data_IF_212662457511
#
_entry.id   IF_212662457511
#
_cell.length_a   1.000
_cell.length_b   1.000
_cell.length_c   1.000
_cell.angle_alpha   90.00
_cell.angle_beta   90.00
_cell.angle_gamma   90.00
#
_symmetry.space_group_name_H-M   'P 1'
#
loop_
_entity.id
_entity.type
_entity.pdbx_description
1 polymer ?
#
# COMPACT_ATOMS: atom_id res chain seq x y z
N UNK A 1 -21.50 16.46 37.32
CA UNK A 1 -20.91 17.49 36.71
C UNK A 1 -21.43 18.33 35.88
N UNK A 2 -21.69 19.90 36.00
CA UNK A 2 -22.53 20.74 34.78
C UNK A 2 -21.90 21.00 34.08
N UNK A 3 -22.46 20.79 32.71
CA UNK A 3 -21.50 20.55 31.45
C UNK A 3 -21.49 22.45 31.75
N UNK A 4 -19.89 22.80 31.60
CA UNK A 4 -19.96 24.11 31.34
C UNK A 4 -20.43 24.96 30.02
N UNK A 5 -21.67 25.66 30.18
CA UNK A 5 -22.37 26.37 29.27
C UNK A 5 -21.04 27.21 28.47
N UNK A 6 -20.64 26.60 26.62
CA UNK A 6 -19.64 26.87 26.06
C UNK A 6 -20.30 28.17 25.66
N UNK A 7 -20.06 29.54 25.60
CA UNK A 7 -20.21 30.88 24.68
C UNK A 7 -21.07 29.98 23.00
N UNK A 8 -22.07 30.79 22.48
CA UNK A 8 -22.66 30.67 21.42
C UNK A 8 -21.21 30.77 20.58
N UNK A 9 -20.52 31.21 20.41
CA UNK A 9 -19.22 31.61 19.55
C UNK A 9 -18.43 30.34 19.18
N UNK A 10 -18.28 30.07 20.80
CA UNK A 10 -17.39 28.69 21.02
C UNK A 10 -17.72 27.90 20.45
N UNK A 11 -19.16 27.08 20.41
CA UNK A 11 -19.95 26.26 20.02
C UNK A 11 -19.84 26.26 18.43
N UNK A 12 -19.82 27.63 17.91
CA UNK A 12 -19.98 27.63 16.13
C UNK A 12 -18.50 27.18 16.07
N UNK A 13 -17.38 27.88 16.78
CA UNK A 13 -16.04 27.30 16.35
C UNK A 13 -15.36 25.64 16.69
N UNK A 14 -16.21 25.20 17.73
CA UNK A 14 -16.41 23.81 17.65
C UNK A 14 -16.55 23.28 16.54
N UNK A 15 -17.85 23.19 15.86
CA UNK A 15 -18.34 22.56 14.87
C UNK A 15 -18.22 22.88 13.26
N UNK A 16 -17.19 23.86 13.02
CA UNK A 16 -16.72 24.99 12.03
C UNK A 16 -15.75 24.00 11.31
N UNK A 17 -15.83 23.75 9.84
CA UNK A 17 -15.58 22.99 9.17
C UNK A 17 -13.31 22.90 9.43
N UNK A 18 -12.72 24.31 10.08
CA UNK A 18 -11.61 24.49 10.16
C UNK A 18 -11.73 23.34 11.50
N UNK A 19 -11.93 23.36 11.92
CA UNK A 19 -11.50 22.71 13.46
C UNK A 19 -12.37 21.51 13.41
N UNK A 20 -12.69 21.09 12.53
CA UNK A 20 -13.18 19.48 11.71
C UNK A 20 -11.38 18.77 11.12
N UNK A 21 -10.52 20.00 10.64
CA UNK A 21 -9.36 19.01 9.83
C UNK A 21 -8.68 18.50 10.94
N UNK A 22 -8.40 17.13 10.95
CA UNK A 22 -8.01 16.15 11.51
C UNK A 22 -6.33 16.49 12.17
N UNK A 23 -5.93 16.44 13.13
CA UNK A 23 -4.58 16.30 13.76
C UNK A 23 -3.60 15.84 12.86
N UNK A 24 -1.94 16.44 12.22
CA UNK A 24 -1.43 15.74 11.74
C UNK A 24 -0.99 14.16 12.11
N UNK A 25 -1.07 13.44 11.27
CA UNK A 25 -0.26 12.02 11.39
C UNK A 25 0.89 12.14 11.97
N UNK A 26 1.81 11.09 13.08
CA UNK A 26 3.39 11.73 12.86
C UNK A 26 3.44 10.43 11.89
N UNK A 27 4.32 10.89 11.05
CA UNK A 27 5.09 10.26 9.79
C UNK A 27 6.30 9.34 10.62
N UNK A 28 6.74 8.58 9.59
CA UNK A 28 8.00 7.58 10.10
C UNK A 28 9.06 8.33 10.64
N UNK A 29 9.16 8.09 11.19
CA UNK A 29 10.70 8.90 12.65
C UNK A 29 11.88 7.61 13.01
N UNK A 30 11.44 6.40 11.88
CA UNK A 30 12.58 5.60 12.19
C UNK A 30 13.11 4.77 11.50
N UNK A 31 14.26 4.72 11.52
CA UNK A 31 15.84 4.36 10.64
C UNK A 31 16.20 5.14 9.99
N UNK A 32 17.52 5.93 9.74
CA UNK A 32 18.58 6.07 8.38
C UNK A 32 18.19 5.91 7.49
N UNK A 33 16.70 6.86 7.26
CA UNK A 33 16.33 6.83 5.86
C UNK A 33 16.91 8.39 5.20
N UNK A 34 17.71 7.91 4.31
CA UNK A 34 18.33 8.96 3.62
C UNK A 34 17.20 9.25 2.42
N UNK A 35 16.16 9.23 2.66
CA UNK A 35 14.96 9.50 1.90
C UNK A 35 14.92 11.18 1.72
N UNK A 36 14.99 11.78 0.68
CA UNK A 36 14.56 12.90 -0.42
C UNK A 36 13.68 13.92 0.28
N UNK A 37 13.72 15.18 1.23
CA UNK A 37 12.59 15.60 1.64
C UNK A 37 11.36 15.57 1.30
N UNK A 38 11.58 15.86 -0.22
CA UNK A 38 10.41 15.70 -1.27
C UNK A 38 10.13 14.35 -1.99
N UNK A 39 10.23 13.65 -1.42
CA UNK A 39 9.55 12.34 -1.65
C UNK A 39 8.31 12.25 -0.90
N UNK A 40 7.72 11.56 -1.63
CA UNK A 40 6.16 11.48 -1.62
C UNK A 40 5.84 10.33 -0.65
N UNK A 41 5.44 10.50 0.61
CA UNK A 41 5.46 9.45 1.77
C UNK A 41 4.25 8.24 1.16
N UNK A 42 4.63 7.17 1.87
CA UNK A 42 3.59 5.90 1.76
C UNK A 42 2.42 6.52 1.78
N UNK A 43 1.95 6.92 3.07
CA UNK A 43 0.16 7.27 3.17
C UNK A 43 0.31 8.82 3.78
N UNK A 44 -0.85 9.38 3.09
CA UNK A 44 -1.03 10.74 3.53
C UNK A 44 -1.45 10.86 5.16
N UNK A 45 -0.29 11.85 5.44
CA UNK A 45 -0.39 12.45 6.79
C UNK A 45 -1.07 13.68 7.13
N UNK A 46 -1.48 13.97 6.14
CA UNK A 46 -2.82 15.93 6.42
C UNK A 46 -3.58 15.27 5.42
N UNK A 47 -4.68 16.16 5.78
CA UNK A 47 -6.32 16.14 4.87
C UNK A 47 -6.04 17.11 3.66
N UNK A 48 -6.30 16.67 2.69
CA UNK A 48 -6.25 17.19 1.72
C UNK A 48 -7.55 18.07 1.43
N UNK A 49 -7.36 19.64 0.40
CA UNK A 49 -8.66 20.66 0.70
C UNK A 49 -9.08 20.61 -0.70
N UNK A 50 -10.04 20.92 -0.48
CA UNK A 50 -10.38 21.02 -2.34
C UNK A 50 -11.88 22.48 -2.54
N UNK A 51 -11.68 22.96 -3.34
CA UNK A 51 -12.56 24.16 -3.02
C UNK A 51 -13.13 24.02 -4.52
N UNK A 52 -14.53 24.86 -4.65
CA UNK A 52 -15.61 24.95 -5.76
C UNK A 52 -14.85 25.51 -6.66
N UNK A 53 -14.65 26.17 -8.11
CA UNK A 53 -14.53 26.53 -9.02
C UNK A 53 -14.28 28.17 -8.72
N UNK A 54 -15.59 29.21 -8.63
CA UNK A 54 -15.94 30.22 -8.18
C UNK A 54 -14.83 30.39 -6.77
N UNK A 55 -14.62 30.14 -5.56
CA UNK A 55 -14.03 30.64 -4.83
C UNK A 55 -12.54 30.42 -5.37
N UNK A 56 -12.12 29.29 -5.68
CA UNK A 56 -10.83 29.03 -6.44
C UNK A 56 -10.24 30.28 -7.36
N UNK A 57 -11.02 30.80 -8.22
CA UNK A 57 -10.72 31.99 -9.64
C UNK A 57 -10.44 33.16 -8.39
N UNK A 58 -11.09 33.26 -6.87
CA UNK A 58 -10.44 33.99 -6.29
C UNK A 58 -9.59 34.07 -5.41
N UNK A 59 -8.73 32.60 -5.36
CA UNK A 59 -7.54 32.42 -4.63
C UNK A 59 -8.46 32.04 -3.11
N UNK A 60 -10.03 31.90 -2.68
CA UNK A 60 -10.10 31.75 -1.45
C UNK A 60 -10.14 29.93 -1.41
N UNK A 61 -9.73 29.65 -0.14
CA UNK A 61 -9.72 28.42 0.10
C UNK A 61 -10.47 27.82 2.02
N UNK A 62 -11.22 28.60 1.97
CA UNK A 62 -11.76 29.28 3.36
C UNK A 62 -10.28 29.42 4.65
N UNK A 63 -9.53 29.60 4.49
CA UNK A 63 -8.45 29.44 5.27
C UNK A 63 -7.64 31.09 5.83
N UNK A 64 -6.84 31.43 6.38
CA UNK A 64 -6.60 32.41 6.87
C UNK A 64 -6.29 33.66 6.05
N UNK A 65 -5.74 33.36 4.54
CA UNK A 65 -5.14 33.89 3.84
C UNK A 65 -6.12 33.10 1.95
N UNK A 66 -5.97 33.71 0.93
CA UNK A 66 -6.05 33.28 -0.34
C UNK A 66 -4.90 32.63 -0.93
N UNK A 67 -4.91 31.85 -1.25
CA UNK A 67 -3.85 31.12 -1.61
C UNK A 67 -2.89 31.49 -3.42
N UNK A 68 -2.04 31.90 -3.40
CA UNK A 68 -1.48 32.35 -4.68
C UNK A 68 -2.18 31.39 -6.37
N UNK A 69 -2.92 31.73 -7.71
CA UNK A 69 -3.04 31.30 -8.19
C UNK A 69 -2.17 30.15 -8.99
N UNK A 70 -0.88 31.11 -9.22
CA UNK A 70 0.07 30.82 -10.29
C UNK A 70 0.46 29.31 -9.26
N UNK A 71 0.56 28.72 -8.68
CA UNK A 71 0.66 27.51 -7.57
C UNK A 71 -0.52 26.57 -7.55
N UNK A 72 -1.53 27.54 -7.73
CA UNK A 72 -2.58 25.97 -7.30
C UNK A 72 -4.08 26.64 -9.16
N UNK A 73 -4.52 27.18 -9.30
CA UNK A 73 -5.48 27.12 -10.56
C UNK A 73 -4.77 27.69 -12.10
N UNK A 74 -3.38 28.02 -12.15
CA UNK A 74 -2.77 28.10 -13.30
C UNK A 74 -2.10 27.31 -13.73
N UNK A 75 -1.45 26.33 -12.97
CA UNK A 75 -0.92 25.17 -12.66
C UNK A 75 -1.50 23.64 -12.75
N UNK A 76 -2.74 23.85 -12.50
CA UNK A 76 -3.41 22.59 -12.68
C UNK A 76 -4.96 22.51 -12.60
N UNK A 77 -5.76 22.06 -13.52
CA UNK A 77 -6.97 22.27 -13.98
C UNK A 77 -7.94 21.54 -12.61
N UNK A 78 -7.34 20.90 -11.67
CA UNK A 78 -8.09 20.13 -10.69
C UNK A 78 -6.98 20.13 -8.88
N UNK A 79 -7.43 21.41 -8.70
CA UNK A 79 -5.91 21.57 -7.28
C UNK A 79 -6.30 20.94 -6.22
N UNK A 80 -5.55 20.41 -6.11
CA UNK A 80 -5.94 19.89 -4.64
C UNK A 80 -4.99 19.99 -3.68
N UNK A 81 -5.23 20.88 -2.19
CA UNK A 81 -3.70 21.34 -1.08
C UNK A 81 -3.77 20.82 0.07
N UNK A 82 -2.65 20.65 0.16
CA UNK A 82 -2.63 20.43 2.18
C UNK A 82 -1.85 21.56 3.15
N UNK A 83 -2.26 21.77 4.04
CA UNK A 83 -1.88 22.98 4.55
C UNK A 83 -0.26 22.38 5.70
N UNK A 84 0.25 23.15 5.92
CA UNK A 84 1.34 22.76 7.00
C UNK A 84 1.15 23.27 8.00
N UNK A 85 0.74 24.92 7.78
CA UNK A 85 0.88 25.46 8.70
C UNK A 85 -0.62 26.90 8.29
N UNK A 86 -1.49 27.43 9.02
CA UNK A 86 -2.27 28.38 8.61
C UNK A 86 -1.83 29.51 8.38
N UNK A 87 -0.68 29.96 9.58
CA UNK A 87 -0.18 30.56 9.19
C UNK A 87 1.57 30.95 9.97
N UNK A 88 2.28 31.34 9.11
CA UNK A 88 4.02 30.50 9.39
C UNK A 88 4.70 32.39 10.24
N UNK A 89 5.48 32.01 10.56
CA UNK A 89 6.34 33.16 11.21
C UNK A 89 6.87 34.53 10.33
N UNK A 90 6.61 34.46 8.62
CA UNK A 90 6.54 35.27 7.34
C UNK A 90 5.67 35.46 6.78
N UNK A 91 4.07 35.26 8.10
CA UNK A 91 2.93 35.88 7.53
C UNK A 91 2.20 35.21 6.28
N UNK A 92 3.01 33.83 5.78
CA UNK A 92 2.05 33.67 4.69
C UNK A 92 1.54 31.56 5.37
N UNK A 93 0.43 31.56 4.46
CA UNK A 93 0.19 30.28 4.39
C UNK A 93 1.14 29.11 3.88
N UNK A 94 1.42 27.76 4.85
CA UNK A 94 2.23 27.11 4.29
C UNK A 94 1.45 26.25 3.89
N UNK A 95 1.78 25.63 2.28
CA UNK A 95 0.34 24.55 1.97
C UNK A 95 1.64 24.06 0.76
N UNK A 96 1.84 22.94 -0.07
CA UNK A 96 1.94 22.19 -0.79
C UNK A 96 0.29 21.40 -1.52
N UNK A 97 0.66 21.05 -2.61
CA UNK A 97 -0.33 19.80 -3.93
C UNK A 97 0.14 18.52 -2.65
N UNK A 98 -1.81 18.38 -2.78
CA UNK A 98 -1.77 16.98 -2.31
C UNK A 98 -2.36 15.71 -3.26
N UNK A 99 -2.32 16.52 -4.47
CA UNK A 99 -2.49 15.74 -5.73
C UNK A 99 -1.76 14.33 -5.43
N UNK A 100 -0.52 14.08 -5.05
CA UNK A 100 -0.17 12.92 -5.16
C UNK A 100 -0.39 11.95 -4.47
N UNK A 101 -1.05 12.08 -3.83
CA UNK A 101 -2.15 11.02 -2.57
C UNK A 101 -3.62 11.23 -3.31
N UNK A 102 -4.29 12.08 -3.60
CA UNK A 102 -5.19 11.89 -4.16
C UNK A 102 -5.69 11.34 -5.41
N UNK A 103 -4.56 11.52 -6.50
CA UNK A 103 -4.94 10.94 -7.51
C UNK A 103 -3.96 8.87 -7.07
N UNK A 104 -3.61 8.88 -6.91
CA UNK A 104 -3.29 8.01 -6.33
C UNK A 104 -4.26 7.13 -6.10
N UNK A 105 -5.20 7.74 -4.79
CA UNK A 105 -6.03 7.42 -4.25
C UNK A 105 -7.41 6.99 -5.53
N UNK A 106 -7.37 7.62 -5.73
CA UNK A 106 -8.66 7.99 -7.60
C UNK A 106 -8.15 6.93 -8.42
N UNK A 107 -7.05 6.53 -8.71
CA UNK A 107 -6.44 5.44 -9.69
C UNK A 107 -6.30 4.12 -8.80
N UNK A 108 -6.39 3.59 -7.64
CA UNK A 108 -6.52 2.68 -7.02
C UNK A 108 -7.90 2.57 -7.24
N UNK A 109 -8.76 3.19 -6.76
CA UNK A 109 -9.97 2.67 -7.35
C UNK A 109 -10.54 2.55 -8.45
N UNK A 110 -10.10 2.95 -9.36
CA UNK A 110 -10.34 2.82 -10.66
C UNK A 110 -9.59 0.77 -11.07
N UNK A 111 -9.42 0.81 -10.60
CA UNK A 111 -8.45 -0.26 -10.53
C UNK A 111 -9.77 -1.69 -9.76
N UNK A 112 -10.60 -1.14 -9.17
CA UNK A 112 -11.85 -1.81 -8.52
C UNK A 112 -11.12 -3.28 -7.80
N UNK A 113 -9.77 -3.04 -6.81
CA UNK A 113 -9.46 -3.97 -6.15
C UNK A 113 -9.82 -4.23 -5.05
N UNK A 114 -10.30 -5.00 -4.33
CA UNK A 114 -10.67 -4.88 -3.03
C UNK A 114 -9.49 -4.59 -2.26
N UNK A 115 -9.76 -4.45 -0.87
CA UNK A 115 -8.54 -4.68 0.20
C UNK A 115 -8.30 -6.14 0.81
N UNK A 116 -7.67 -6.78 0.94
CA UNK A 116 -7.41 -8.16 1.58
C UNK A 116 -6.37 -8.18 2.64
N UNK A 117 -6.35 -9.18 3.53
CA UNK A 117 -5.42 -9.55 4.31
C UNK A 117 -4.16 -10.00 3.81
N UNK A 118 -2.83 -9.58 4.56
CA UNK A 118 -1.58 -9.74 4.16
C UNK A 118 -1.59 -11.40 4.01
N UNK A 119 -0.87 -11.77 2.64
CA UNK A 119 -1.04 -13.06 2.77
C UNK A 119 0.59 -13.38 1.59
N UNK A 120 1.37 -14.03 1.57
CA UNK A 120 2.45 -14.34 0.78
C UNK A 120 1.76 -15.30 -0.32
N UNK A 121 2.08 -14.53 -1.39
CA UNK A 121 1.74 -14.89 -2.81
C UNK A 121 3.01 -15.84 -3.31
N UNK A 122 2.70 -16.80 -3.41
CA UNK A 122 3.56 -17.87 -4.05
C UNK A 122 3.55 -18.21 -5.46
N UNK A 123 4.36 -17.30 -6.19
CA UNK A 123 4.39 -17.37 -7.78
C UNK A 123 4.72 -18.71 -8.85
N UNK A 124 5.87 -19.20 -7.70
CA UNK A 124 6.37 -20.68 -8.16
C UNK A 124 5.11 -21.77 -8.30
N UNK A 125 4.65 -22.05 -6.93
CA UNK A 125 2.94 -23.02 -7.89
C UNK A 125 1.50 -22.36 -8.04
N UNK A 126 2.04 -21.13 -8.82
CA UNK A 126 0.55 -20.41 -9.12
C UNK A 126 -0.67 -20.77 -8.45
N UNK A 127 -0.72 -21.14 -7.01
CA UNK A 127 -1.50 -20.64 -6.10
C UNK A 127 -1.72 -19.05 -5.08
N UNK A 128 -2.69 -18.72 -6.10
CA UNK A 128 -2.85 -17.96 -5.30
C UNK A 128 -3.53 -17.76 -4.12
N UNK A 129 -2.98 -17.01 -3.16
CA UNK A 129 -3.88 -17.10 -1.50
C UNK A 129 -5.05 -16.37 -1.89
N UNK A 130 -6.45 -17.48 -0.96
CA UNK A 130 -7.90 -16.78 -1.02
C UNK A 130 -7.62 -15.37 -1.09
N UNK A 131 -8.59 -14.75 -1.01
CA UNK A 131 -9.04 -13.28 -0.45
C UNK A 131 -9.97 -13.34 0.74
N UNK A 132 -9.22 -12.82 1.78
CA UNK A 132 -9.73 -12.76 2.54
C UNK A 132 -10.23 -11.24 3.43
N UNK A 133 -11.63 -10.45 3.14
CA UNK A 133 -11.91 -9.00 3.14
C UNK A 133 -11.51 -8.80 4.70
N UNK A 134 -11.04 -7.77 5.23
CA UNK A 134 -10.80 -7.26 6.60
C UNK A 134 -11.98 -6.68 7.31
N UNK A 135 -13.09 -6.45 6.02
CA UNK A 135 -14.04 -6.03 6.87
C UNK A 135 -15.17 -7.40 7.62
N UNK A 136 -14.82 -8.30 7.80
CA UNK A 136 -15.35 -9.35 8.25
C UNK A 136 -15.99 -9.23 9.88
N UNK A 137 -16.87 -9.73 10.64
CA UNK A 137 -17.32 -9.42 11.67
C UNK A 137 -16.23 -10.06 12.60
N UNK A 138 -15.75 -11.69 12.39
CA UNK A 138 -14.27 -11.90 12.99
C UNK A 138 -13.44 -11.29 12.94
N UNK A 139 -12.73 -10.68 12.47
CA UNK A 139 -11.60 -9.82 12.15
C UNK A 139 -11.68 -8.53 12.53
N UNK A 140 -12.88 -7.81 12.05
CA UNK A 140 -12.44 -6.37 11.71
C UNK A 140 -13.33 -5.90 13.57
N UNK A 141 -12.11 -6.48 14.23
CA UNK A 141 -12.45 -6.24 15.83
C UNK A 141 -11.02 -5.43 16.38
N UNK A 142 -11.30 -4.82 17.61
CA UNK A 142 -10.82 -3.93 18.43
C UNK A 142 -10.58 -4.70 19.68
N UNK A 143 -10.46 -3.83 21.22
CA UNK A 143 -10.05 -4.00 22.18
C UNK A 143 -11.82 -3.66 22.99
N UNK A 144 -12.09 -2.95 22.57
CA UNK A 144 -13.86 -2.41 22.97
C UNK A 144 -14.66 -3.11 21.97
N UNK A 145 -14.58 -4.13 20.65
CA UNK A 145 -15.55 -4.70 19.81
C UNK A 145 -15.87 -5.77 20.71
N UNK A 146 -17.48 -5.89 20.55
CA UNK A 146 -18.50 -6.79 20.95
C UNK A 146 -18.48 -8.12 20.42
N UNK A 147 -17.52 -7.93 19.17
CA UNK A 147 -17.44 -8.86 18.15
C UNK A 147 -16.72 -10.16 19.06
N UNK A 148 -15.25 -9.29 19.78
CA UNK A 148 -14.45 -10.10 20.77
C UNK A 148 -15.26 -11.16 21.34
N UNK A 149 -16.54 -11.25 21.50
CA UNK A 149 -16.98 -12.28 22.36
C UNK A 149 -17.79 -13.45 21.56
N UNK A 150 -17.18 -13.79 20.54
CA UNK A 150 -17.29 -15.08 19.58
C UNK A 150 -16.14 -15.75 19.32
N UNK A 151 -16.22 -16.77 19.69
CA UNK A 151 -14.97 -17.70 19.39
C UNK A 151 -14.41 -17.07 18.53
N UNK A 152 -13.09 -17.89 18.03
CA UNK A 152 -11.94 -17.40 17.13
C UNK A 152 -12.09 -16.05 16.46
N UNK A 153 -12.67 -15.17 16.98
CA UNK A 153 -12.55 -13.78 16.93
C UNK A 153 -11.51 -12.89 16.77
N UNK A 154 -10.88 -12.41 16.01
CA UNK A 154 -9.47 -12.00 15.85
C UNK A 154 -9.50 -10.74 15.65
N UNK A 155 -8.78 -9.23 16.23
CA UNK A 155 -8.46 -8.00 16.30
C UNK A 155 -7.24 -7.91 15.08
N UNK A 156 -7.36 -6.46 14.59
CA UNK A 156 -6.22 -5.71 14.18
C UNK A 156 -5.37 -4.93 15.22
N UNK A 157 -6.29 -4.60 16.08
CA UNK A 157 -5.43 -3.43 16.73
C UNK A 157 -5.14 -3.83 18.05
N UNK A 158 -4.49 -3.70 18.55
CA UNK A 158 -4.47 -4.18 19.99
C UNK A 158 -3.94 -3.04 20.98
N UNK A 159 -4.06 -2.65 22.18
CA UNK A 159 -3.36 -1.25 23.40
C UNK A 159 -2.73 -1.68 23.51
N UNK A 160 -1.89 -3.51 23.66
CA UNK A 160 -0.62 -3.58 24.04
C UNK A 160 0.32 -3.24 23.04
N UNK A 161 1.45 -2.77 23.32
CA UNK A 161 2.58 -3.11 21.73
C UNK A 161 3.07 -4.07 21.53
N UNK A 162 3.48 -4.43 20.76
CA UNK A 162 4.41 -5.79 19.56
C UNK A 162 5.71 -5.45 20.50
N UNK A 163 6.09 -6.55 21.18
CA UNK A 163 7.46 -6.61 21.84
C UNK A 163 8.75 -7.09 20.59
N UNK A 164 8.33 -7.75 19.82
CA UNK A 164 9.45 -8.10 19.16
C UNK A 164 10.08 -6.62 18.14
N UNK A 165 9.34 -6.21 18.20
CA UNK A 165 9.37 -4.85 17.58
C UNK A 165 10.31 -3.75 17.72
N UNK A 166 10.24 -3.74 19.33
CA UNK A 166 10.46 -2.78 20.15
C UNK A 166 11.22 -2.69 20.32
N UNK A 167 12.24 -1.66 20.25
CA UNK A 167 13.50 -1.06 20.84
C UNK A 167 13.86 -1.06 22.49
N UNK A 168 15.37 -1.81 22.75
CA UNK A 168 15.12 -1.90 24.51
C UNK A 168 14.90 -0.77 25.25
N UNK A 169 15.01 0.45 24.75
CA UNK A 169 14.52 2.13 25.37
C UNK A 169 13.23 1.54 25.49
N UNK A 170 12.46 1.71 24.25
CA UNK A 170 11.09 1.90 24.54
C UNK A 170 10.58 0.28 25.10
N UNK A 171 10.94 -0.81 25.64
CA UNK A 171 10.67 -1.70 26.13
C UNK A 171 10.98 -1.59 27.65
N UNK A 172 12.28 -1.19 27.76
CA UNK A 172 11.95 -0.63 29.43
C UNK A 172 11.37 0.62 29.76
N UNK A 173 11.18 2.12 28.74
CA UNK A 173 9.94 2.31 29.04
C UNK A 173 8.71 2.06 29.46
N UNK A 174 8.00 1.36 28.54
CA UNK A 174 7.16 0.24 28.98
C UNK A 174 6.73 -0.62 29.90
N UNK A 175 7.69 -1.27 30.19
CA UNK A 175 7.95 -1.62 31.74
C UNK A 175 7.78 -1.16 32.83
N UNK A 176 8.17 0.18 32.88
CA UNK A 176 7.59 1.05 33.94
C UNK A 176 6.36 1.68 33.96
N UNK A 177 6.03 1.77 32.64
CA UNK A 177 4.41 2.47 32.78
C UNK A 177 3.39 0.45 33.35
N UNK A 178 3.79 -0.81 33.14
CA UNK A 178 3.18 -1.46 33.45
C UNK A 178 3.80 -1.35 35.07
N UNK A 179 4.44 -1.44 35.24
CA UNK A 179 5.12 -1.35 36.64
C UNK A 179 4.17 -0.35 37.56
N UNK A 180 3.93 0.50 36.97
CA UNK A 180 3.01 1.78 37.34
C UNK A 180 1.39 1.21 37.60
N UNK A 181 1.12 0.29 36.32
CA UNK A 181 0.05 0.21 36.16
C UNK A 181 -0.91 -1.26 37.32
N UNK A 182 0.37 -1.85 37.51
CA UNK A 182 -0.09 -3.22 38.35
C UNK A 182 -1.14 -3.34 39.64
N UNK A 183 -1.91 -2.15 40.52
CA UNK A 183 -2.46 -2.94 40.95
C UNK A 183 -3.97 -3.03 40.30
N UNK A 184 -3.68 -1.72 38.95
CA UNK A 184 -5.29 -2.36 38.26
C UNK A 184 -5.21 -3.70 37.87
N UNK A 185 -3.89 -4.13 36.68
CA UNK A 185 -3.86 -5.25 36.44
C UNK A 185 -4.00 -6.64 37.39
N UNK A 186 -3.65 -6.63 38.45
CA UNK A 186 -4.25 -7.38 39.90
C UNK A 186 -5.63 -7.43 39.97
N UNK A 187 -6.76 -6.51 39.80
CA UNK A 187 -7.67 -6.01 39.55
C UNK A 187 -8.36 -7.23 38.89
N UNK A 188 -8.09 -6.72 37.32
CA UNK A 188 -8.69 -7.69 36.28
C UNK A 188 -8.19 -9.19 36.22
N UNK A 189 -6.69 -9.38 36.93
CA UNK A 189 -6.67 -10.90 36.96
C UNK A 189 -7.45 -11.34 37.97
N UNK A 190 -7.66 -10.53 39.14
CA UNK A 190 -8.52 -11.41 40.21
C UNK A 190 -9.91 -11.67 39.65
N UNK A 191 -11.00 -10.15 38.59
CA UNK A 191 -11.88 -10.36 38.32
C UNK A 191 -12.15 -11.79 37.13
N UNK A 192 -10.88 -11.83 36.46
CA UNK A 192 -10.72 -13.38 35.64
C UNK A 192 -10.60 -14.68 36.10
N UNK A 193 -10.35 -14.55 37.66
CA UNK A 193 -10.15 -15.55 38.21
C UNK A 193 -11.12 -15.79 38.88
N UNK A 194 -12.45 -14.76 39.30
CA UNK A 194 -13.16 -15.18 40.05
C UNK A 194 -14.51 -15.62 38.61
N UNK A 195 -14.10 -15.18 37.38
CA UNK A 195 -14.82 -15.90 36.28
C UNK A 195 -14.51 -17.19 35.93
N UNK A 196 -13.30 -17.93 36.36
CA UNK A 196 -13.09 -18.61 35.95
C UNK A 196 -13.25 -19.80 36.91
N UNK A 197 -13.18 -19.53 38.00
CA UNK A 197 -13.96 -20.31 38.77
C UNK A 197 -15.67 -20.34 38.99
N UNK A 198 -16.15 -19.62 38.51
CA UNK A 198 -17.56 -19.59 38.27
C UNK A 198 -18.15 -20.19 37.54
N UNK A 199 -17.14 -20.67 36.60
CA UNK A 199 -17.38 -21.40 35.42
C UNK A 199 -16.80 -22.75 36.06
N UNK A 200 -15.87 -22.98 36.33
CA UNK A 200 -15.39 -24.27 36.90
C UNK A 200 -16.75 -25.27 38.15
N UNK A 201 -16.74 -24.62 38.97
CA UNK A 201 -18.11 -24.38 39.54
C UNK A 201 -19.61 -24.67 39.31
N UNK A 202 -20.25 -24.16 37.95
CA UNK A 202 -21.16 -24.23 37.21
C UNK A 202 -21.49 -25.45 36.30
N UNK A 203 -19.64 -25.97 35.96
CA UNK A 203 -19.64 -27.59 35.32
C UNK A 203 -19.54 -28.50 36.33
N UNK A 204 -19.47 -28.29 37.31
CA UNK A 204 -19.32 -29.22 38.46
C UNK A 204 -20.76 -29.16 38.94
N UNK A 205 -21.41 -28.65 39.17
CA UNK A 205 -23.05 -28.40 39.55
C UNK A 205 -23.93 -29.19 38.17
N UNK A 206 -23.37 -28.58 36.83
CA UNK A 206 -24.15 -29.37 35.94
C UNK A 206 -23.75 -30.87 35.70
N UNK A 207 -22.70 -31.46 36.26
CA UNK A 207 -22.10 -32.86 35.73
C UNK A 207 -22.57 -33.62 36.93
N UNK A 208 -23.44 -32.93 38.24
CA UNK A 208 -23.51 -33.37 39.47
C UNK A 208 -25.32 -33.28 39.41
N UNK A 209 -25.93 -32.37 38.27
CA UNK A 209 -27.31 -32.41 38.43
C UNK A 209 -27.89 -31.03 39.49
N UNK A 210 -27.12 -30.37 40.18
CA UNK A 210 -27.59 -29.18 40.81
C UNK A 210 -27.84 -28.14 40.01
N UNK A 211 -28.41 -27.61 40.63
CA UNK A 211 -29.06 -25.78 40.32
C UNK A 211 -27.95 -25.15 40.35
N UNK A 212 -28.09 -24.13 38.96
CA UNK A 212 -26.21 -23.64 38.34
C UNK A 212 -26.49 -22.33 39.11
N UNK A 213 -27.57 -21.40 39.55
CA UNK A 213 -27.63 -20.06 40.50
C UNK A 213 -27.21 -20.52 41.66
N UNK A 214 -27.07 -21.39 42.15
CA UNK A 214 -26.93 -21.85 43.62
C UNK A 214 -25.46 -21.30 44.40
N UNK A 215 -24.44 -20.98 43.49
CA UNK A 215 -23.53 -21.18 44.22
C UNK A 215 -22.55 -19.85 43.64
N UNK A 216 -22.96 -18.87 43.94
CA UNK A 216 -21.64 -17.64 43.82
C UNK A 216 -20.63 -17.77 44.29
N UNK A 217 -19.40 -17.69 43.59
CA UNK A 217 -18.27 -17.79 43.78
C UNK A 217 -17.43 -16.28 44.37
N UNK A 218 -17.29 -16.97 45.91
CA UNK A 218 -16.45 -16.32 46.78
C UNK A 218 -15.30 -16.65 46.55
N UNK A 219 -14.59 -15.77 46.00
CA UNK A 219 -12.91 -15.88 46.22
C UNK A 219 -12.17 -15.25 47.26
N UNK A 220 -11.59 -15.94 48.41
CA UNK A 220 -10.96 -15.26 49.15
C UNK A 220 -9.13 -14.51 48.84
N UNK A 221 -8.87 -13.77 49.90
CA UNK A 221 -7.33 -13.63 49.06
C UNK A 221 -6.67 -14.14 49.15
N UNK A 222 -6.52 -15.26 50.07
CA UNK A 222 -5.61 -16.32 49.96
C UNK A 222 -5.74 -17.72 48.68
N UNK A 223 -6.60 -17.69 48.55
CA UNK A 223 -6.63 -18.22 47.57
C UNK A 223 -6.30 -17.91 45.89
N UNK A 224 -6.24 -16.39 45.93
CA UNK A 224 -5.79 -15.35 45.07
C UNK A 224 -4.11 -15.72 44.83
N UNK A 225 -3.64 -15.13 45.83
CA UNK A 225 -2.47 -15.19 46.55
C UNK A 225 -1.87 -16.81 46.00
N UNK A 226 -2.53 -17.68 46.11
CA UNK A 226 -2.20 -18.85 46.06
C UNK A 226 -1.93 -19.38 44.16
N UNK A 227 -3.06 -19.07 43.52
CA UNK A 227 -3.34 -18.80 42.33
C UNK A 227 -1.93 -18.03 41.77
N UNK A 228 -1.55 -16.96 41.88
CA UNK A 228 -0.44 -16.10 41.65
C UNK A 228 1.17 -17.29 42.06
N UNK A 229 0.93 -17.92 42.77
CA UNK A 229 2.12 -18.89 42.96
C UNK A 229 2.14 -19.67 41.87
N UNK A 230 0.78 -20.52 41.98
CA UNK A 230 1.04 -21.07 40.58
C UNK A 230 0.91 -21.33 39.38
N UNK A 231 0.66 -19.87 38.92
CA UNK A 231 0.98 -19.20 37.79
C UNK A 231 2.31 -18.85 37.96
N UNK A 232 3.30 -18.57 39.02
CA UNK A 232 4.82 -18.11 38.82
C UNK A 232 5.70 -19.54 38.78
N UNK A 233 4.91 -20.74 39.06
CA UNK A 233 6.06 -21.68 38.88
C UNK A 233 5.16 -22.58 37.57
N UNK A 234 4.19 -22.32 36.58
CA UNK A 234 4.13 -22.16 35.42
C UNK A 234 4.26 -21.53 34.20
N UNK A 235 5.23 -21.30 33.58
CA UNK A 235 5.27 -20.29 32.73
C UNK A 235 4.31 -20.47 31.13
N UNK A 236 4.47 -21.76 31.53
CA UNK A 236 3.53 -22.37 30.17
C UNK A 236 1.71 -21.45 30.64
N UNK A 237 1.40 -21.39 31.60
CA UNK A 237 -0.08 -21.28 31.81
C UNK A 237 0.23 -19.83 32.08
N UNK A 238 1.16 -19.18 32.87
CA UNK A 238 1.14 -17.38 32.90
C UNK A 238 1.48 -16.67 31.61
N UNK A 239 2.05 -16.96 30.23
CA UNK A 239 2.16 -16.88 29.23
C UNK A 239 0.88 -16.18 28.57
N UNK A 240 -0.32 -16.97 28.58
CA UNK A 240 -1.71 -16.92 27.78
C UNK A 240 -2.41 -15.52 28.74
N UNK A 241 -2.10 -15.99 29.87
CA UNK A 241 -2.73 -14.66 31.02
C UNK A 241 -2.20 -13.68 31.01
N UNK A 242 -0.62 -13.00 30.73
CA UNK A 242 -0.11 -12.06 30.58
C UNK A 242 -0.38 -11.40 29.32
N UNK A 243 -0.61 -12.35 27.71
CA UNK A 243 -1.00 -11.56 26.76
C UNK A 243 -2.42 -11.21 26.22
N UNK A 244 -3.42 -11.57 27.59
CA UNK A 244 -4.72 -11.50 27.70
C UNK A 244 -4.88 -10.13 28.62
N UNK A 245 -4.27 -9.56 29.53
CA UNK A 245 -4.87 -9.05 30.59
C UNK A 245 -3.43 -7.61 30.24
N UNK A 246 -2.37 -8.00 29.35
CA UNK A 246 -1.89 -6.54 29.07
C UNK A 246 -2.37 -6.56 27.22
N UNK A 247 -3.65 -7.20 26.19
CA UNK A 247 -3.95 -7.30 25.31
C UNK A 247 -2.74 -7.38 24.18
N UNK A 248 -1.67 -7.68 24.29
CA UNK A 248 -0.62 -8.00 23.66
C UNK A 248 -0.50 -8.70 22.31
N UNK A 249 0.15 -8.19 21.52
CA UNK A 249 0.20 -8.83 19.94
C UNK A 249 0.61 -10.34 20.17
N UNK A 250 0.46 -10.90 19.02
CA UNK A 250 0.84 -12.41 19.79
C UNK A 250 2.26 -12.04 18.79
N UNK A 251 3.45 -12.75 19.06
CA UNK A 251 4.75 -13.04 18.69
C UNK A 251 4.89 -13.97 17.39
N UNK A 252 5.89 -13.53 16.87
CA UNK A 252 6.54 -14.60 15.59
C UNK A 252 6.76 -16.12 16.01
N UNK A 253 6.18 -16.86 15.23
CA UNK A 253 6.40 -18.26 15.57
C UNK A 253 7.87 -18.98 15.96
N UNK A 254 7.89 -19.60 17.28
CA UNK A 254 8.37 -19.80 18.18
C UNK A 254 9.94 -20.93 17.45
N UNK A 255 10.71 -20.82 17.47
CA UNK A 255 11.90 -21.62 16.59
C UNK A 255 11.75 -22.84 17.39
N UNK A 256 11.84 -23.57 16.05
CA UNK A 256 11.95 -25.79 16.43
C UNK A 256 13.03 -25.69 17.21
N UNK A 257 13.69 -25.01 17.97
CA UNK A 257 14.84 -25.55 18.82
C UNK A 257 14.55 -25.18 20.69
N UNK A 258 13.75 -24.24 20.24
CA UNK A 258 13.24 -23.85 21.57
C UNK A 258 12.36 -24.64 22.06
N UNK A 259 11.44 -25.40 21.28
CA UNK A 259 10.58 -26.50 21.79
C UNK A 259 10.71 -27.65 22.45
N UNK A 260 10.18 -27.64 23.54
CA UNK A 260 10.91 -28.67 24.84
C UNK A 260 11.48 -28.00 25.83
N UNK A 261 11.75 -27.06 25.52
CA UNK A 261 12.10 -25.74 27.25
C UNK A 261 11.06 -25.44 27.63
N UNK A 262 11.05 -24.85 29.43
CA UNK A 262 10.09 -24.13 29.75
C UNK A 262 10.13 -22.52 29.27
N UNK A 263 9.36 -22.20 28.31
CA UNK A 263 9.21 -20.97 27.94
C UNK A 263 7.90 -20.38 28.29
N UNK A 264 7.54 -18.79 27.54
CA UNK A 264 5.95 -18.20 28.13
C UNK A 264 5.68 -18.81 27.02
N UNK A 265 4.51 -19.39 26.90
CA UNK A 265 3.79 -19.83 25.45
C UNK A 265 3.09 -18.28 25.44
N UNK A 266 3.03 -18.18 23.78
CA UNK A 266 2.36 -17.02 23.74
C UNK A 266 0.20 -18.15 23.35
N UNK A 267 -0.59 -17.12 23.58
CA UNK A 267 -1.98 -17.95 22.97
C UNK A 267 -2.06 -17.84 21.54
N UNK A 268 -2.91 -18.65 21.19
CA UNK A 268 -2.98 -18.48 19.45
C UNK A 268 -3.40 -17.27 19.19
N UNK A 269 -2.87 -16.98 17.70
CA UNK A 269 -2.67 -15.76 17.05
C UNK A 269 -4.31 -15.21 17.33
N UNK A 270 -4.64 -14.04 17.73
CA UNK A 270 -5.46 -13.59 17.44
C UNK A 270 -5.38 -12.33 16.58
N UNK A 271 -4.60 -12.17 15.78
CA UNK A 271 -4.08 -11.10 14.86
C UNK A 271 -5.14 -11.58 13.72
N UNK A 272 -5.65 -10.61 12.97
CA UNK A 272 -6.79 -10.43 11.68
C UNK A 272 -5.83 -11.73 10.53
N UNK A 273 -4.04 -11.43 10.21
CA UNK A 273 -3.70 -12.37 9.48
C UNK A 273 -2.29 -12.94 10.14
N UNK A 274 -2.08 -13.76 9.56
CA UNK A 274 -0.31 -14.61 10.07
C UNK A 274 0.44 -13.75 9.64
N UNK A 275 0.27 -12.92 8.76
CA UNK A 275 1.63 -12.00 8.17
C UNK A 275 1.88 -10.87 9.56
N UNK A 276 0.93 -10.61 9.48
CA UNK A 276 1.25 -9.29 10.62
C UNK A 276 1.64 -10.05 12.21
N UNK A 277 1.76 -11.32 12.53
CA UNK A 277 2.52 -12.14 13.69
C UNK A 277 4.25 -11.74 13.24
N UNK A 278 4.40 -12.00 11.85
CA UNK A 278 6.02 -11.74 11.61
C UNK A 278 6.32 -10.30 11.89
N UNK A 279 5.48 -9.65 10.82
CA UNK A 279 5.78 -8.18 10.75
C UNK A 279 5.21 -7.15 11.50
N UNK A 280 4.82 -7.78 12.86
CA UNK A 280 4.03 -6.86 13.41
C UNK A 280 2.32 -6.43 13.47
N UNK A 281 1.79 -6.00 14.34
CA UNK A 281 0.31 -5.74 14.13
C UNK A 281 0.42 -4.71 13.07
N UNK A 282 -0.97 -4.46 12.50
CA UNK A 282 -0.94 -3.40 11.50
C UNK A 282 -1.32 -1.56 12.42
N UNK A 283 -0.40 -0.89 12.08
CA UNK A 283 -0.47 0.58 12.76
C UNK A 283 -2.15 0.91 12.28
N UNK A 284 -2.68 0.77 11.36
CA UNK A 284 -4.16 1.41 10.67
C UNK A 284 -4.75 -0.19 10.48
N UNK A 285 -6.21 0.46 10.19
CA UNK A 285 -7.22 -0.44 9.75
C UNK A 285 -6.32 -1.41 8.29
N UNK A 286 -6.67 -2.70 8.31
CA UNK A 286 -6.17 -3.15 6.86
C UNK A 286 -6.49 -3.14 5.82
N UNK A 287 -7.61 -2.05 5.53
CA UNK A 287 -7.50 -1.69 4.28
C UNK A 287 -7.17 -0.40 4.32
N UNK A 288 -6.69 0.07 5.02
CA UNK A 288 -5.87 1.56 5.34
C UNK A 288 -7.11 2.71 4.05
N UNK A 289 -7.97 2.82 4.78
CA UNK A 289 -9.00 3.48 3.81
C UNK A 289 -9.02 3.71 2.11
N UNK A 290 -8.36 2.61 1.61
CA UNK A 290 -8.17 2.94 0.32
C UNK A 290 -9.28 2.66 -0.78
N UNK A 291 -9.74 1.36 -0.02
CA UNK A 291 -11.35 0.78 -0.80
C UNK A 291 -11.93 0.14 0.21
N UNK A 292 -13.38 -0.01 0.31
CA UNK A 292 -14.57 -0.68 1.27
C UNK A 292 -14.92 -1.50 0.47
N UNK A 293 -14.59 -2.27 -0.39
CA UNK A 293 -15.28 -2.94 -1.38
C UNK A 293 -14.70 -4.11 -0.86
N UNK A 294 -15.58 -5.06 -0.59
CA UNK A 294 -15.38 -6.90 0.32
C UNK A 294 -14.98 -7.45 -0.33
N UNK A 295 -15.45 -8.04 -1.90
CA UNK A 295 -15.08 -8.46 -2.99
C UNK A 295 -14.54 -8.62 -4.21
N UNK A 296 -13.88 -8.65 -5.15
CA UNK A 296 -13.71 -8.43 -6.49
C UNK A 296 -14.41 -10.07 -7.24
N UNK A 297 -15.45 -10.47 -6.43
CA UNK A 297 -15.98 -11.36 -7.55
C UNK A 297 -17.56 -10.89 -8.39
N UNK A 298 -17.21 -10.03 -8.98
CA UNK A 298 -17.67 -9.43 -10.25
C UNK A 298 -17.01 -9.60 -11.64
N UNK A 299 -17.66 -9.62 -12.39
CA UNK A 299 -17.36 -10.06 -13.88
C UNK A 299 -17.48 -8.51 -14.85
N UNK A 300 -16.76 -8.26 -15.58
CA UNK A 300 -16.82 -7.23 -16.10
C UNK A 300 -17.14 -7.66 -17.62
N UNK A 301 -18.37 -7.01 -18.04
CA UNK A 301 -19.03 -7.16 -19.29
C UNK A 301 -18.86 -6.31 -20.50
N UNK A 302 -17.77 -6.37 -21.29
CA UNK A 302 -17.48 -5.97 -22.82
C UNK A 302 -18.94 -5.79 -23.44
N UNK A 303 -19.09 -4.43 -23.74
CA UNK A 303 -20.23 -4.23 -24.73
C UNK A 303 -20.29 -4.92 -25.54
N UNK A 304 -19.03 -5.43 -26.42
CA UNK A 304 -19.02 -6.12 -27.90
C UNK A 304 -19.07 -7.85 -27.49
N UNK A 305 -18.39 -8.12 -26.43
CA UNK A 305 -17.94 -9.41 -26.30
C UNK A 305 -18.02 -10.21 -24.98
N UNK A 306 -19.10 -9.66 -24.40
CA UNK A 306 -19.85 -10.10 -23.15
C UNK A 306 -18.92 -10.25 -21.85
N UNK A 307 -19.69 -11.20 -20.76
CA UNK A 307 -18.53 -10.83 -19.71
C UNK A 307 -16.84 -11.50 -19.55
N UNK A 308 -16.14 -10.79 -19.77
CA UNK A 308 -14.46 -11.09 -19.64
C UNK A 308 -14.18 -11.87 -18.10
N UNK A 309 -13.40 -13.03 -18.59
CA UNK A 309 -12.57 -13.66 -17.35
C UNK A 309 -11.91 -12.75 -16.08
N UNK A 310 -11.01 -11.61 -17.04
CA UNK A 310 -10.47 -10.57 -15.87
C UNK A 310 -10.80 -9.56 -16.09
N UNK A 311 -10.38 -8.32 -15.07
CA UNK A 311 -10.46 -7.14 -15.54
C UNK A 311 -9.82 -6.44 -16.53
N UNK A 312 -10.08 -5.40 -16.55
CA UNK A 312 -9.34 -4.79 -17.64
C UNK A 312 -8.06 -4.39 -17.31
N UNK A 313 -6.96 -5.12 -18.55
CA UNK A 313 -5.50 -4.85 -18.09
C UNK A 313 -5.38 -3.04 -17.96
N UNK A 314 -3.93 -3.02 -16.92
CA UNK A 314 -3.55 -2.04 -17.01
C UNK A 314 -1.87 -1.99 -17.10
N UNK A 315 -1.95 -0.24 -17.95
CA UNK A 315 -0.09 -0.39 -18.08
C UNK A 315 1.16 -0.14 -16.90
N UNK A 316 1.64 -0.80 -16.58
CA UNK A 316 2.67 -0.76 -15.63
C UNK A 316 3.84 0.08 -16.00
N UNK A 317 4.62 0.64 -15.18
CA UNK A 317 5.95 1.59 -16.12
C UNK A 317 7.18 0.69 -14.86
N UNK A 318 8.12 0.29 -16.22
CA UNK A 318 9.19 -0.12 -15.54
C UNK A 318 9.92 0.80 -14.69
N UNK A 319 10.34 0.89 -13.02
CA UNK A 319 11.04 1.63 -12.45
C UNK A 319 12.49 1.13 -12.60
N UNK A 320 12.71 0.01 -12.14
CA UNK A 320 13.91 -0.71 -11.98
C UNK A 320 13.90 -2.23 -12.61
N UNK A 321 14.69 -2.72 -13.48
CA UNK A 321 15.01 -3.53 -13.70
C UNK A 321 15.40 -4.78 -13.26
N UNK A 322 15.06 -5.90 -13.75
CA UNK A 322 15.67 -7.07 -13.10
C UNK A 322 17.06 -7.13 -12.83
N UNK A 323 17.91 -7.33 -11.72
CA UNK A 323 19.37 -7.24 -11.97
C UNK A 323 20.21 -7.40 -10.81
N UNK A 324 21.26 -6.95 -10.61
CA UNK A 324 22.11 -6.88 -9.46
C UNK A 324 22.05 -5.33 -9.31
N UNK A 325 21.88 -4.82 -8.06
CA UNK A 325 21.75 -3.90 -7.32
C UNK A 325 22.44 -4.06 -5.96
N UNK A 326 23.64 -3.03 -5.78
CA UNK A 326 24.16 -3.78 -4.84
C UNK A 326 24.97 -4.71 -4.15
N UNK A 327 25.38 -5.57 -5.62
CA UNK A 327 25.45 -6.93 -5.32
C UNK A 327 24.92 -7.79 -4.81
N UNK A 328 23.45 -7.79 -5.23
CA UNK A 328 22.21 -8.22 -4.23
C UNK A 328 21.54 -8.78 -5.58
N UNK A 329 20.91 -9.86 -5.97
CA UNK A 329 19.66 -10.16 -7.27
C UNK A 329 18.65 -9.29 -6.83
N UNK A 330 18.58 -8.56 -7.13
CA UNK A 330 16.94 -7.32 -7.03
C UNK A 330 15.87 -7.60 -8.32
N UNK A 331 14.62 -7.46 -7.65
CA UNK A 331 13.38 -7.97 -7.90
C UNK A 331 13.14 -6.56 -8.77
N UNK A 332 12.78 -6.64 -10.26
CA UNK A 332 12.35 -5.64 -10.54
C UNK A 332 11.09 -4.67 -10.09
N UNK A 333 11.08 -3.53 -10.20
CA UNK A 333 10.12 -3.14 -9.47
C UNK A 333 9.32 -2.13 -10.69
N UNK A 334 7.94 -2.23 -10.47
CA UNK A 334 6.92 -1.89 -11.63
C UNK A 334 6.17 -0.55 -10.79
N UNK A 335 5.87 0.62 -11.73
CA UNK A 335 4.74 1.47 -10.62
C UNK A 335 3.40 1.35 -11.73
N UNK A 336 2.67 0.82 -10.77
CA UNK A 336 1.26 0.23 -11.54
C UNK A 336 -0.09 1.76 -10.23
N UNK A 337 -0.37 2.16 -11.30
CA UNK A 337 -1.67 3.14 -10.62
C UNK A 337 -0.92 4.09 -9.88
N UNK A 338 0.49 4.23 -9.88
CA UNK A 338 0.75 5.58 -8.67
C UNK A 338 1.94 4.67 -7.46
N UNK A 339 1.50 2.73 -7.32
CA UNK A 339 2.59 2.54 -6.22
C UNK A 339 3.11 1.88 -6.99
N UNK A 340 4.07 1.67 -6.82
CA UNK A 340 5.47 1.03 -6.59
C UNK A 340 5.58 -0.24 -6.13
N UNK A 341 5.51 -1.30 -6.75
CA UNK A 341 5.46 -2.62 -6.63
C UNK A 341 6.40 -3.64 -6.86
N UNK A 342 6.83 -4.54 -6.22
CA UNK A 342 7.72 -5.77 -6.18
C UNK A 342 6.96 -6.85 -7.26
N UNK A 343 7.41 -7.09 -8.29
CA UNK A 343 7.19 -7.64 -9.76
C UNK A 343 8.03 -8.76 -9.08
N UNK A 344 6.89 -9.96 -8.53
CA UNK A 344 8.10 -10.62 -8.55
C UNK A 344 7.50 -12.28 -9.97
N UNK A 345 6.65 -11.79 -10.52
CA UNK A 345 6.64 -12.80 -11.82
C UNK A 345 7.61 -12.28 -12.56
N UNK A 346 8.22 -11.23 -12.54
CA UNK A 346 9.51 -10.95 -13.02
C UNK A 346 10.72 -11.82 -13.49
N UNK A 347 10.38 -12.43 -12.12
CA UNK A 347 11.43 -13.91 -12.24
C UNK A 347 11.08 -14.99 -13.21
N UNK A 348 9.98 -15.20 -13.42
CA UNK A 348 9.30 -16.33 -14.32
C UNK A 348 9.54 -16.23 -15.76
N UNK A 349 10.00 -14.47 -16.18
CA UNK A 349 9.83 -14.50 -17.62
C UNK A 349 10.74 -15.28 -18.19
N UNK A 350 10.93 -16.34 -19.16
CA UNK A 350 11.64 -16.90 -20.03
C UNK A 350 11.94 -15.97 -21.22
N UNK A 351 13.01 -15.68 -22.12
CA UNK A 351 13.38 -14.88 -22.61
C UNK A 351 12.76 -14.98 -23.70
N UNK A 352 11.66 -15.29 -24.33
CA UNK A 352 10.69 -15.27 -25.35
C UNK A 352 9.21 -14.44 -24.71
N UNK A 353 9.54 -13.32 -25.34
CA UNK A 353 8.21 -11.95 -25.13
C UNK A 353 8.65 -11.52 -23.61
N UNK A 354 9.76 -10.96 -23.07
CA UNK A 354 10.29 -10.31 -22.37
C UNK A 354 9.51 -8.70 -22.53
N UNK A 355 8.90 -8.13 -21.70
CA UNK A 355 8.54 -6.38 -21.84
C UNK A 355 10.21 -6.05 -22.28
N UNK A 356 10.34 -5.02 -23.30
CA UNK A 356 11.70 -4.24 -23.36
C UNK A 356 11.90 -2.81 -22.40
N UNK A 357 13.12 -3.22 -21.68
CA UNK A 357 13.01 -2.46 -20.45
C UNK A 357 12.77 -3.25 -19.13
N UNK A 358 12.74 -4.21 -19.40
CA UNK A 358 12.65 -5.12 -18.01
C UNK A 358 13.60 -5.96 -17.31
N UNK A 359 14.55 -6.50 -18.09
CA UNK A 359 15.72 -7.29 -18.22
C UNK A 359 17.10 -6.36 -17.80
N UNK A 360 17.18 -5.12 -18.49
CA UNK A 360 17.95 -4.24 -18.57
C UNK A 360 17.23 -3.02 -18.79
N UNK A 361 17.62 -1.78 -18.52
CA UNK A 361 17.55 -0.16 -18.77
C UNK A 361 17.71 -0.45 -20.08
N UNK A 362 16.45 0.20 -21.10
CA UNK A 362 16.22 0.50 -22.32
C UNK A 362 16.28 2.00 -22.66
N UNK A 363 17.40 2.72 -22.99
CA UNK A 363 17.09 4.28 -22.89
C UNK A 363 16.57 4.40 -24.90
N UNK A 364 16.78 3.75 -25.22
CA UNK A 364 15.67 4.52 -26.44
C UNK A 364 14.41 4.08 -26.83
N UNK A 365 13.21 3.30 -25.93
CA UNK A 365 12.24 3.31 -25.13
C UNK A 365 11.59 5.26 -24.97
N UNK A 366 10.58 5.75 -25.50
CA UNK A 366 10.51 7.11 -25.21
C UNK A 366 9.45 6.94 -24.34
N UNK A 367 9.66 7.58 -23.05
CA UNK A 367 8.94 7.38 -21.91
C UNK A 367 9.47 6.01 -21.16
N UNK A 368 10.14 5.23 -21.24
CA UNK A 368 10.64 4.20 -20.71
C UNK A 368 10.03 3.18 -20.78
N UNK A 369 10.48 1.57 -20.58
CA UNK A 369 9.60 0.43 -20.63
C UNK A 369 8.24 0.63 -19.56
N UNK A 370 7.48 -0.28 -20.41
CA UNK A 370 6.30 -0.51 -20.40
C UNK A 370 5.49 -1.51 -20.68
N UNK A 371 4.46 -2.39 -19.84
CA UNK A 371 3.84 -3.62 -19.65
C UNK A 371 2.83 -3.52 -19.57
N UNK A 372 1.21 -4.35 -20.29
CA UNK A 372 0.56 -4.57 -19.45
C UNK A 372 0.38 -5.62 -18.69
N UNK A 373 -0.49 -5.38 -17.17
CA UNK A 373 -0.58 -6.20 -16.15
C UNK A 373 -1.85 -6.00 -15.24
N UNK A 374 -2.66 -7.27 -15.08
CA UNK A 374 -3.84 -7.54 -14.56
C UNK A 374 -3.66 -7.64 -13.08
N UNK A 375 -3.86 -6.71 -11.83
CA UNK A 375 -3.92 -6.87 -10.87
C UNK A 375 -4.15 -7.83 -10.01
N UNK A 376 -4.47 -8.53 -8.83
CA UNK A 376 -5.10 -9.82 -8.40
C UNK A 376 -5.05 -9.64 -7.12
N UNK A 377 -4.84 -9.03 -6.55
CA UNK A 377 -4.63 -8.79 -4.53
C UNK A 377 -3.70 -7.66 -4.26
N UNK A 378 -4.79 -6.83 -3.60
CA UNK A 378 -4.04 -5.67 -2.68
C UNK A 378 -4.10 -5.94 -1.28
N UNK A 379 -2.63 -5.38 -0.66
CA UNK A 379 -3.21 -5.96 0.90
C UNK A 379 -2.24 -4.88 1.95
N UNK A 380 -2.18 -3.76 3.05
CA UNK A 380 -1.95 -3.00 3.36
C UNK A 380 -0.58 -4.05 4.35
N UNK A 381 0.80 -3.47 4.44
CA UNK A 381 1.48 -4.21 5.45
C UNK A 381 1.51 -3.30 6.77
N UNK A 382 1.97 -3.68 7.56
CA UNK A 382 2.49 -3.66 9.51
C UNK A 382 2.37 -2.24 9.61
N UNK A 383 3.59 -1.66 8.38
CA UNK A 383 3.97 -0.15 8.08
C UNK A 383 2.86 0.42 7.59
N UNK A 384 1.99 -0.20 6.65
CA UNK A 384 1.11 1.01 6.26
C UNK A 384 1.24 1.69 4.72
N UNK A 385 1.97 0.43 4.01
CA UNK A 385 2.54 0.12 2.97
C UNK A 385 1.78 -0.35 1.83
N UNK A 386 1.72 0.08 0.73
CA UNK A 386 0.59 -0.85 -0.32
C UNK A 386 1.22 -1.88 -0.40
N UNK A 387 0.86 -2.87 -0.52
CA UNK A 387 1.51 -4.64 -1.49
C UNK A 387 -0.07 -4.89 -2.40
N UNK A 388 1.16 -4.55 -3.57
CA UNK A 388 0.20 -5.20 -4.50
C UNK A 388 0.48 -6.23 -5.44
N UNK A 389 -0.28 -7.19 -5.95
CA UNK A 389 0.02 -8.57 -6.55
C UNK A 389 -0.51 -8.56 -7.82
N UNK A 390 0.35 -8.80 -8.86
CA UNK A 390 -0.05 -8.16 -10.05
C UNK A 390 0.34 -9.28 -11.52
N UNK A 391 -0.78 -10.20 -12.20
CA UNK A 391 0.02 -10.96 -13.25
C UNK A 391 0.34 -9.94 -14.37
N UNK A 392 1.38 -10.42 -15.31
CA UNK A 392 1.24 -10.08 -16.89
C UNK A 392 -0.20 -10.62 -17.38
N UNK A 393 -0.48 -9.23 -18.26
CA UNK A 393 -1.60 -9.61 -19.17
C UNK A 393 -1.82 -10.40 -20.09
N UNK A 394 -2.29 -11.67 -20.15
CA UNK A 394 -2.61 -12.63 -21.18
C UNK A 394 -2.84 -11.52 -22.54
N UNK A 395 -2.78 -12.48 -23.28
CA UNK A 395 -3.01 -11.67 -24.99
C UNK A 395 -4.68 -11.84 -24.95
N UNK A 396 -5.16 -12.69 -24.23
CA UNK A 396 -6.77 -12.72 -24.18
C UNK A 396 -7.35 -12.35 -23.39
N UNK A 397 -6.63 -11.20 -22.49
CA UNK A 397 -7.22 -10.16 -21.72
C UNK A 397 -6.70 -8.70 -22.19
N UNK A 398 -6.08 -8.75 -23.32
CA UNK A 398 -5.87 -7.74 -24.05
C UNK A 398 -6.21 -7.49 -25.58
N UNK A 399 -6.40 -8.64 -26.03
CA UNK A 399 -7.20 -8.64 -27.51
C UNK A 399 -9.08 -8.12 -27.47
N UNK A 400 -9.67 -7.81 -26.73
CA UNK A 400 -11.13 -7.65 -26.19
C UNK A 400 -11.46 -5.75 -26.27
N UNK A 401 -10.03 -5.11 -26.28
CA UNK A 401 -9.75 -3.92 -26.14
C UNK A 401 -8.43 -3.25 -27.13
N UNK A 402 -8.37 -4.16 -27.91
CA UNK A 402 -7.05 -4.09 -28.96
C UNK A 402 -5.98 -3.37 -28.55
N UNK A 403 -5.54 -4.20 -27.34
CA UNK A 403 -4.19 -3.68 -26.65
C UNK A 403 -2.65 -4.28 -27.14
N UNK A 404 -2.01 -3.55 -27.97
CA UNK A 404 -0.93 -4.18 -28.69
C UNK A 404 0.35 -4.01 -27.10
N UNK A 405 1.09 -4.33 -27.27
CA UNK A 405 2.58 -4.34 -26.41
C UNK A 405 3.28 -3.41 -27.31
N UNK A 406 4.44 -2.45 -26.24
CA UNK A 406 5.06 -2.03 -27.43
C UNK A 406 6.32 -2.90 -28.17
N UNK A 407 6.38 -2.56 -29.88
CA UNK A 407 7.15 -3.44 -30.37
C UNK A 407 8.19 -2.53 -30.49
N UNK A 408 9.59 -2.53 -30.38
CA UNK A 408 10.55 -1.67 -30.89
C UNK A 408 10.48 -1.33 -32.34
N UNK A 409 11.11 -0.73 -33.29
CA UNK A 409 11.19 -0.34 -34.47
C UNK A 409 12.13 -0.99 -34.62
N UNK A 410 11.72 -2.40 -35.18
CA UNK A 410 13.47 -3.11 -35.86
C UNK A 410 14.10 -1.96 -37.20
N UNK A 411 15.33 -2.23 -37.12
CA UNK A 411 16.01 -1.19 -38.59
C UNK A 411 15.62 -1.98 -39.70
N UNK A 412 14.86 -3.23 -39.46
CA UNK A 412 15.01 -4.53 -41.20
C UNK A 412 13.19 -4.17 -41.14
N UNK A 413 12.73 -3.59 -40.76
CA UNK A 413 11.55 -2.88 -41.19
C UNK A 413 11.65 -2.44 -42.63
N UNK A 414 11.71 -3.92 -43.20
CA UNK A 414 10.90 -3.57 -45.05
C UNK A 414 9.69 -2.64 -45.10
N UNK A 415 9.89 -1.30 -45.22
CA UNK A 415 9.12 -0.18 -45.59
C UNK A 415 7.73 -0.95 -46.31
N UNK A 416 6.53 -0.02 -46.15
CA UNK A 416 5.06 -0.86 -46.61
C UNK A 416 5.42 -0.31 -48.44
N UNK A 417 6.55 0.48 -48.66
CA UNK A 417 6.42 1.39 -50.51
C UNK A 417 7.17 0.07 -50.96
N UNK A 418 7.75 -0.79 -50.22
CA UNK A 418 8.39 -2.60 -51.18
C UNK A 418 7.28 -3.76 -51.14
N UNK A 419 6.51 -3.13 -49.57
CA UNK A 419 4.97 -4.48 -50.36
C UNK A 419 4.26 -3.73 -51.33
N UNK A 420 4.24 -2.73 -51.96
CA UNK A 420 3.70 -2.15 -53.21
C UNK A 420 3.53 -2.86 -54.36
N UNK A 421 2.29 -3.68 -55.13
CA UNK A 421 2.66 -4.19 -56.08
C UNK A 421 3.70 -3.28 -57.32
N UNK A 422 4.99 -3.70 -57.74
CA UNK A 422 6.19 -3.22 -58.22
C UNK A 422 5.45 -1.97 -59.45
N UNK A 423 5.72 -1.11 -59.22
CA UNK A 423 5.91 0.27 -60.41
C UNK A 423 6.29 -0.58 -61.63
N UNK A 424 5.69 -0.55 -62.59
CA UNK A 424 5.69 -0.87 -63.84
C UNK A 424 6.90 -0.09 -64.16
N UNK A 425 7.96 -0.96 -64.70
CA UNK A 425 9.10 -0.13 -65.67
C UNK A 425 9.01 0.12 -66.63
N UNK A 426 9.41 1.80 -66.75
CA UNK A 426 8.42 1.74 -68.61
C UNK A 426 9.80 1.27 -69.02
N UNK A 427 8.98 0.51 -70.18
CA UNK A 427 9.48 -0.29 -71.26
C UNK A 427 10.51 1.24 -71.96
N UNK A 428 11.81 0.71 -71.84
CA UNK A 428 13.07 1.11 -73.00
C UNK A 428 13.18 1.62 -74.48
N UNK A 429 11.96 1.51 -75.16
CA UNK A 429 12.00 1.14 -77.06
C UNK A 429 10.78 2.43 -77.08
N UNK A 430 10.61 3.16 -76.55
CA UNK A 430 9.92 4.66 -77.32
C UNK A 430 11.16 5.75 -76.82
N UNK A 431 11.59 6.03 -78.23
CA UNK A 431 12.36 7.34 -78.57
C UNK A 431 11.06 7.97 -77.90
N UNK A 432 11.41 9.60 -77.47
CA UNK A 432 10.94 10.63 -77.94
C UNK A 432 11.28 11.83 -79.04
N UNK A 433 10.94 11.44 -79.49
CA UNK A 433 11.43 13.02 -80.89
C UNK A 433 10.87 13.85 -80.35
N UNK A 434 11.83 14.62 -79.77
CA UNK A 434 11.58 16.93 -79.69
C UNK A 434 11.65 17.12 -78.45
N UNK A 435 12.91 17.76 -77.87
CA UNK A 435 12.64 19.21 -76.86
C UNK A 435 13.94 19.63 -77.65
N UNK A 436 13.77 21.03 -77.46
CA UNK A 436 14.60 22.21 -77.61
C UNK A 436 15.38 22.16 -76.27
N UNK A 437 16.37 23.21 -76.48
CA UNK A 437 17.67 23.59 -75.58
C UNK A 437 17.05 24.25 -74.56
N UNK A 438 17.70 24.17 -73.16
CA UNK A 438 18.40 25.45 -71.98
C UNK A 438 17.40 26.21 -71.83
N UNK A 439 17.36 26.14 -70.10
CA UNK A 439 17.42 27.48 -69.82
C UNK A 439 17.86 26.92 -68.47
N UNK A 440 19.18 28.03 -67.87
CA UNK A 440 19.58 28.04 -66.34
C UNK A 440 19.27 29.20 -65.35
N UNK A 441 18.72 28.60 -64.24
CA UNK A 441 18.86 29.25 -62.98
C UNK A 441 19.46 28.70 -62.22
N UNK A 442 20.05 29.52 -61.47
CA UNK A 442 20.93 29.49 -60.27
C UNK A 442 19.43 28.79 -58.56
N UNK A 443 20.32 27.92 -58.09
CA UNK A 443 19.99 28.55 -56.71
C UNK A 443 20.75 27.58 -56.06
N UNK A 444 21.68 27.92 -54.56
CA UNK A 444 22.55 26.95 -53.79
C UNK A 444 21.41 26.35 -53.22
N UNK A 445 21.52 25.51 -52.69
CA UNK A 445 20.79 24.46 -51.58
C UNK A 445 22.49 24.13 -50.38
N UNK A 446 22.27 24.03 -49.30
CA UNK A 446 23.16 23.67 -48.50
C UNK A 446 23.24 21.96 -47.86
N UNK A 447 23.89 21.53 -48.04
CA UNK A 447 24.10 20.15 -48.17
C UNK A 447 23.91 19.91 -46.37
N UNK A 448 22.33 19.13 -46.24
CA UNK A 448 22.45 18.34 -45.08
C UNK A 448 23.45 17.90 -44.13
N UNK A 449 23.63 18.38 -43.25
CA UNK A 449 25.05 17.17 -42.19
C UNK A 449 23.71 16.24 -42.04
N UNK A 450 24.49 14.45 -41.67
CA UNK A 450 23.43 13.68 -41.24
C UNK A 450 23.71 14.21 -39.38
N UNK A 451 22.22 14.11 -39.06
CA UNK A 451 22.15 14.17 -37.49
C UNK A 451 23.25 13.69 -36.99
N UNK A 452 23.73 14.07 -35.99
CA UNK A 452 24.51 12.79 -34.60
C UNK A 452 22.77 12.30 -33.80
N UNK A 453 22.92 11.11 -33.54
CA UNK A 453 21.90 10.45 -32.91
C UNK A 453 21.39 10.69 -31.41
N UNK A 454 20.63 10.79 -30.96
CA UNK A 454 20.51 11.30 -29.64
C UNK A 454 20.98 9.84 -28.57
N UNK A 455 21.37 8.67 -29.54
CA UNK A 455 22.35 7.65 -28.86
C UNK A 455 23.39 7.95 -28.45
N UNK A 456 24.30 8.78 -29.30
CA UNK A 456 25.85 9.59 -29.39
C UNK A 456 25.43 10.34 -28.25
N UNK A 457 24.68 11.17 -27.66
CA UNK A 457 24.98 12.07 -26.60
C UNK A 457 24.44 11.51 -25.28
N UNK A 458 23.58 10.31 -25.35
CA UNK A 458 23.10 9.71 -24.40
C UNK A 458 24.36 9.04 -23.68
N UNK A 459 24.97 8.50 -24.71
CA UNK A 459 26.51 7.68 -24.38
C UNK A 459 28.10 8.82 -23.71
N UNK A 460 27.43 9.78 -24.22
CA UNK A 460 28.66 10.77 -24.10
C UNK A 460 28.07 11.33 -22.14
N UNK A 461 26.62 11.40 -22.35
CA UNK A 461 26.34 11.54 -20.50
C UNK A 461 26.48 10.44 -19.69
N UNK A 462 26.45 9.53 -20.02
CA UNK A 462 26.96 8.46 -18.70
C UNK A 462 28.09 8.24 -18.86
N UNK A 463 29.10 8.64 -20.09
CA UNK A 463 31.10 8.02 -19.96
C UNK A 463 31.03 9.53 -19.10
N UNK A 464 30.57 10.56 -19.23
CA UNK A 464 30.92 11.58 -18.24
C UNK A 464 30.06 11.33 -16.26
N UNK A 465 28.98 10.59 -16.44
CA UNK A 465 28.76 10.23 -14.69
C UNK A 465 29.74 9.56 -14.54
N UNK A 466 30.30 8.39 -15.37
CA UNK A 466 31.09 7.48 -14.67
C UNK A 466 32.87 8.07 -14.63
N UNK A 467 33.04 8.48 -14.96
CA UNK A 467 34.38 9.79 -14.88
C UNK A 467 34.61 10.56 -13.73
N UNK A 468 33.45 10.88 -12.71
CA UNK A 468 33.40 11.56 -11.53
C UNK A 468 33.04 10.58 -10.15
N UNK A 469 33.81 9.12 -10.52
CA UNK A 469 33.55 8.17 -9.16
C UNK A 469 34.57 7.79 -8.52
#
# INVERSE_FOLDING_TARGET
MASARLSPTANLLRNSRLFALPKTLKGRSGQTSRESDTATLHYPIRASIVTPQSSLARGDWGLKRPLPAKSTSEKSSRPVVRVHALDTYEHVTDFESAADHTVTLEKFQELHMPMSLPSKVNYATSVVPRHQSPFEAHLDNTETSQGLQEPGAKQFRHTGPWLAGQTESEFAAYLKQVTRNKPELLKKLREQFVAKRSAEIRKLAQDNGEDLEAHPATVTDAEFNAYIKTLRNDPFALGPVVYELLDLASPPAVPSERIGRKYYQSPGSKLSSFEYAVSGPPKTHPSGGLSYTRSHALIHNHAQFGPQAHQRPVEARILRPKGRFKGRMARALAGIGGIAVEDLNAMTFVEQGTPPGLTFFDASIPGGGKYWVTPIRASVDSDGRIGLSSYRASATAKAPYGIEDYHKPTTLTISDVATAPSPLVPRLDRLPLGQPRFQPSAENRPRRQPTRGTEDVARSLLNNLNSKS
#
